data_IF_065764636316
#
_entry.id   IF_065764636316
#
_cell.length_a   1.000
_cell.length_b   1.000
_cell.length_c   1.000
_cell.angle_alpha   90.00
_cell.angle_beta   90.00
_cell.angle_gamma   90.00
#
_symmetry.space_group_name_H-M   'P 1'
#
loop_
_entity.id
_entity.type
_entity.pdbx_description
1 polymer ?
#
# COMPACT_ATOMS: atom_id res chain seq x y z
N UNK A 1 30.67 12.89 -0.02
CA UNK A 1 29.67 12.41 -0.83
C UNK A 1 28.36 11.80 -0.25
N UNK A 2 27.38 11.96 -0.86
CA UNK A 2 26.27 11.38 -0.16
C UNK A 2 26.46 9.70 -0.57
N UNK A 3 26.18 8.64 0.41
CA UNK A 3 26.69 7.26 -0.07
C UNK A 3 24.93 6.84 0.21
N UNK A 4 24.44 6.64 -1.17
CA UNK A 4 23.21 5.80 -1.42
C UNK A 4 22.89 4.68 -0.09
N UNK A 5 22.04 4.90 0.39
CA UNK A 5 21.85 3.79 1.71
C UNK A 5 21.50 2.43 0.86
N UNK A 6 22.83 1.38 1.20
CA UNK A 6 23.27 0.16 0.39
C UNK A 6 21.20 -0.71 0.93
N UNK A 7 20.77 -0.90 -0.48
CA UNK A 7 20.09 -1.75 -0.29
C UNK A 7 19.93 -3.41 -1.05
N UNK A 8 19.12 -4.13 -0.65
CA UNK A 8 19.40 -5.34 -1.19
C UNK A 8 17.47 -5.77 -2.02
N UNK A 9 17.36 -7.00 -2.26
CA UNK A 9 16.21 -7.48 -2.95
C UNK A 9 15.75 -8.70 -2.14
N UNK A 10 14.54 -8.11 -1.62
CA UNK A 10 13.59 -9.26 -0.21
C UNK A 10 12.65 -9.68 -1.40
N UNK A 11 12.64 -11.06 -1.29
CA UNK A 11 11.43 -11.73 -1.55
C UNK A 11 11.38 -12.41 -0.40
N UNK A 12 9.64 -12.58 -0.47
CA UNK A 12 8.63 -12.94 0.77
C UNK A 12 7.24 -13.64 0.26
N UNK A 13 7.03 -14.96 0.88
CA UNK A 13 6.35 -15.70 0.54
C UNK A 13 4.95 -15.42 1.87
N UNK A 14 3.59 -14.94 1.93
CA UNK A 14 2.59 -15.20 3.11
C UNK A 14 1.42 -15.62 2.34
N UNK A 15 0.53 -16.58 3.71
CA UNK A 15 -0.53 -17.25 3.40
C UNK A 15 -1.72 -15.62 2.94
N UNK A 16 -2.13 -16.05 1.97
CA UNK A 16 -3.35 -14.91 1.21
C UNK A 16 -4.11 -14.52 2.33
N UNK A 17 -4.89 -15.28 3.49
CA UNK A 17 -5.16 -14.51 3.98
C UNK A 17 -4.82 -13.79 5.51
N UNK A 18 -3.68 -13.84 5.54
CA UNK A 18 -2.50 -13.11 5.86
C UNK A 18 -2.60 -11.34 5.44
N UNK A 19 -2.11 -11.51 4.24
CA UNK A 19 -1.51 -10.89 3.35
C UNK A 19 -1.66 -9.06 3.40
N UNK A 20 -3.00 -8.83 3.85
CA UNK A 20 -3.73 -7.93 4.24
C UNK A 20 -2.85 -6.64 5.27
N UNK A 21 -2.62 -7.63 6.32
CA UNK A 21 -2.30 -6.58 7.52
C UNK A 21 -0.57 -6.67 7.40
N UNK A 22 -0.02 -7.98 6.55
CA UNK A 22 1.30 -7.71 6.28
C UNK A 22 1.74 -6.41 5.54
N UNK A 23 0.71 -6.25 4.62
CA UNK A 23 0.90 -5.05 3.45
C UNK A 23 0.67 -3.89 3.86
N UNK A 24 -0.59 -3.49 4.97
CA UNK A 24 -0.95 -2.55 5.47
C UNK A 24 0.38 -2.40 6.61
N UNK A 25 0.91 -3.14 7.24
CA UNK A 25 1.95 -3.02 8.11
C UNK A 25 3.41 -2.20 7.65
N UNK A 26 3.46 -3.40 6.48
CA UNK A 26 4.80 -2.55 5.73
C UNK A 26 5.03 -1.38 4.89
N UNK A 27 3.88 -0.67 4.31
CA UNK A 27 2.67 0.25 3.62
C UNK A 27 3.28 1.62 4.78
N UNK A 28 2.85 1.35 6.09
CA UNK A 28 3.28 1.89 7.58
C UNK A 28 4.48 2.58 7.73
N UNK A 29 5.48 1.56 7.36
CA UNK A 29 6.79 1.79 7.62
C UNK A 29 7.54 2.69 6.36
N UNK A 30 6.99 2.69 5.47
CA UNK A 30 7.43 3.50 4.13
C UNK A 30 8.53 3.28 3.85
N UNK A 31 9.62 1.56 3.48
CA UNK A 31 10.79 1.74 3.42
C UNK A 31 10.83 0.66 2.19
N UNK A 32 10.07 0.12 1.80
CA UNK A 32 9.52 -0.99 0.71
C UNK A 32 9.32 -0.26 -0.16
N UNK A 33 10.33 -1.14 -1.84
CA UNK A 33 9.67 -0.63 -3.15
C UNK A 33 9.26 -2.05 -3.54
N UNK A 34 8.69 -2.30 -3.88
CA UNK A 34 8.09 -3.25 -4.38
C UNK A 34 8.07 -3.18 -6.11
N UNK A 35 8.19 -4.17 -5.84
CA UNK A 35 8.49 -4.81 -7.87
C UNK A 35 7.45 -5.77 -8.48
N UNK A 36 6.77 -4.75 -9.43
CA UNK A 36 5.84 -5.56 -10.46
C UNK A 36 6.84 -6.90 -11.74
N UNK A 37 5.56 -8.18 -10.42
CA UNK A 37 6.11 -9.21 -11.82
C UNK A 37 5.71 -9.49 -12.63
N UNK A 38 4.82 -8.66 -13.26
CA UNK A 38 3.96 -8.43 -14.90
C UNK A 38 5.16 -7.60 -15.68
N UNK A 39 6.57 -7.00 -14.73
CA UNK A 39 7.91 -6.22 -15.35
C UNK A 39 8.86 -6.81 -15.25
N UNK A 40 8.96 -7.49 -14.19
CA UNK A 40 9.65 -8.46 -14.41
C UNK A 40 10.79 -9.52 -15.17
N UNK A 41 12.28 -9.24 -14.97
CA UNK A 41 12.53 -9.96 -16.15
C UNK A 41 12.87 -11.47 -15.72
N UNK A 42 12.94 -11.58 -14.00
CA UNK A 42 13.46 -12.55 -13.26
C UNK A 42 12.64 -14.06 -13.86
N UNK A 43 13.10 -15.30 -14.79
CA UNK A 43 12.67 -15.89 -14.81
C UNK A 43 12.80 -17.39 -13.90
N UNK A 44 13.51 -17.36 -13.06
CA UNK A 44 13.37 -18.21 -11.40
C UNK A 44 11.79 -18.16 -11.34
N UNK A 45 11.42 -16.92 -10.66
CA UNK A 45 10.20 -15.82 -10.34
C UNK A 45 9.35 -16.53 -11.31
N UNK A 46 9.19 -16.22 -12.84
CA UNK A 46 8.24 -16.46 -13.32
C UNK A 46 7.90 -17.71 -13.43
N UNK A 47 8.86 -18.77 -13.19
CA UNK A 47 8.29 -20.08 -13.42
C UNK A 47 7.24 -20.94 -12.39
N UNK A 48 7.30 -20.04 -10.92
CA UNK A 48 6.99 -20.33 -9.82
C UNK A 48 5.71 -19.57 -9.43
N UNK A 49 4.97 -18.82 -10.06
CA UNK A 49 4.17 -18.01 -9.43
C UNK A 49 3.00 -17.50 -10.97
N UNK A 50 2.14 -17.36 -10.29
CA UNK A 50 0.70 -16.81 -11.79
C UNK A 50 0.76 -15.71 -11.73
N UNK A 51 0.86 -14.53 -12.34
CA UNK A 51 0.05 -13.18 -12.01
C UNK A 51 -1.21 -13.12 -11.40
N UNK A 52 -1.02 -12.22 -10.16
CA UNK A 52 -2.64 -12.18 -9.21
C UNK A 52 -3.63 -11.11 -10.40
N UNK A 53 -4.89 -11.51 -10.09
CA UNK A 53 -5.91 -11.16 -10.76
C UNK A 53 -6.95 -9.91 -9.68
N UNK A 54 -6.89 -9.00 -10.02
CA UNK A 54 -7.93 -8.45 -9.34
C UNK A 54 -9.22 -8.57 -9.17
N UNK A 55 -9.62 -8.79 -7.87
CA UNK A 55 -11.16 -9.23 -7.35
C UNK A 55 -11.95 -8.15 -7.88
N UNK A 56 -13.32 -8.81 -7.99
CA UNK A 56 -14.53 -7.80 -8.80
C UNK A 56 -14.62 -7.10 -7.29
N UNK A 57 -14.53 -7.44 -6.12
CA UNK A 57 -14.35 -6.82 -4.96
C UNK A 57 -13.33 -5.23 -5.27
N UNK A 58 -12.62 -5.38 -5.09
CA UNK A 58 -11.05 -4.30 -5.78
C UNK A 58 -11.70 -2.95 -6.38
N UNK A 59 -12.81 -3.82 -7.58
CA UNK A 59 -13.35 -2.78 -8.33
C UNK A 59 -14.47 -1.64 -7.64
N UNK A 60 -15.26 -2.42 -7.07
CA UNK A 60 -15.99 -1.79 -6.07
C UNK A 60 -15.86 -1.02 -4.84
N UNK A 61 -14.76 -1.58 -4.10
CA UNK A 61 -13.71 -0.62 -3.23
C UNK A 61 -13.10 0.52 -4.11
N UNK A 62 -12.76 0.76 -5.47
CA UNK A 62 -11.91 1.29 -5.90
C UNK A 62 -13.11 2.75 -6.30
N UNK A 63 -14.61 2.26 -6.92
CA UNK A 63 -16.00 3.06 -7.28
C UNK A 63 -16.00 3.82 -6.11
N UNK A 64 -15.91 3.15 -4.36
CA UNK A 64 -16.55 3.50 -3.26
C UNK A 64 -16.18 4.56 -2.99
N UNK A 65 -14.50 4.44 -2.98
CA UNK A 65 -13.61 5.08 -2.73
C UNK A 65 -13.30 6.83 -3.21
N UNK A 66 -13.59 6.63 -4.55
CA UNK A 66 -13.84 7.56 -5.49
C UNK A 66 -14.95 8.58 -5.28
N UNK A 67 -16.13 8.06 -5.11
CA UNK A 67 -17.21 8.70 -4.61
C UNK A 67 -16.92 9.74 -2.93
N UNK A 68 -16.54 8.73 -2.14
CA UNK A 68 -16.28 9.68 -0.87
C UNK A 68 -15.22 10.54 -0.92
N UNK A 69 -14.07 10.39 -2.19
CA UNK A 69 -12.70 11.17 -2.33
C UNK A 69 -13.39 12.22 -3.11
N UNK A 70 -14.36 12.44 -3.55
CA UNK A 70 -15.25 13.90 -3.96
C UNK A 70 -15.82 14.38 -3.46
N UNK A 71 -16.50 13.86 -2.02
CA UNK A 71 -17.52 14.71 -1.20
C UNK A 71 -16.44 15.32 -0.26
N UNK A 72 -15.63 14.74 0.47
CA UNK A 72 -14.61 15.18 1.18
C UNK A 72 -14.01 16.69 0.44
N UNK A 73 -12.95 16.31 -0.74
CA UNK A 73 -12.98 17.33 -1.61
C UNK A 73 -13.96 18.55 -1.93
N UNK A 74 -15.13 17.95 -1.93
CA UNK A 74 -15.89 18.93 -2.05
C UNK A 74 -16.05 20.00 -0.87
N UNK A 75 -16.41 19.16 0.44
CA UNK A 75 -16.49 19.74 1.59
C UNK A 75 -15.40 20.51 1.93
N UNK A 76 -13.90 20.45 1.69
CA UNK A 76 -12.87 21.45 1.47
C UNK A 76 -11.99 20.35 2.67
N UNK A 77 -12.19 19.37 2.61
CA UNK A 77 -11.74 18.38 3.68
C UNK A 77 -10.22 18.01 3.12
N UNK A 78 -9.49 17.51 3.73
CA UNK A 78 -8.12 16.11 3.53
C UNK A 78 -8.13 15.21 4.19
N UNK A 79 -8.37 13.96 3.28
CA UNK A 79 -8.23 12.85 3.49
C UNK A 79 -6.88 12.83 5.32
N UNK A 80 -7.55 11.60 6.05
CA UNK A 80 -6.50 11.46 7.74
C UNK A 80 -5.49 10.23 6.91
N UNK A 81 -4.48 10.44 7.83
CA UNK A 81 -3.52 8.92 7.92
C UNK A 81 -4.24 7.90 7.67
N UNK A 82 -3.72 6.79 7.21
CA UNK A 82 -4.46 5.20 7.51
C UNK A 82 -3.69 4.46 8.45
N UNK A 83 -4.05 3.63 9.13
CA UNK A 83 -3.74 3.04 10.13
C UNK A 83 -3.96 1.52 9.75
N UNK A 84 -3.21 0.47 10.64
CA UNK A 84 -3.61 -1.10 10.64
C UNK A 84 -5.28 -1.37 11.04
N UNK A 85 -5.55 -0.37 11.76
CA UNK A 85 -6.99 -0.64 11.74
C UNK A 85 -7.61 -0.22 11.11
N UNK A 86 -7.67 0.37 10.16
CA UNK A 86 -8.55 0.35 9.42
C UNK A 86 -8.83 -0.73 8.53
N UNK A 87 -8.51 -1.59 8.09
CA UNK A 87 -8.57 -3.01 7.51
C UNK A 87 -9.59 -3.58 8.48
N UNK A 88 -9.83 -3.15 9.30
CA UNK A 88 -11.23 -3.86 10.18
C UNK A 88 -12.44 -4.18 9.43
N UNK A 89 -12.78 -3.07 8.88
CA UNK A 89 -13.77 -2.39 8.14
C UNK A 89 -13.57 -2.95 6.94
N UNK A 90 -12.80 -3.97 6.26
CA UNK A 90 -12.92 -4.85 5.18
C UNK A 90 -14.11 -5.51 4.94
N UNK A 91 -14.58 -6.33 6.14
CA UNK A 91 -15.63 -7.10 5.64
C UNK A 91 -17.13 -5.74 5.89
N UNK A 92 -17.00 -4.66 6.04
CA UNK A 92 -18.34 -3.64 6.12
C UNK A 92 -18.40 -3.20 4.66
N UNK A 93 -17.57 -3.57 3.55
CA UNK A 93 -17.39 -2.65 2.09
C UNK A 93 -19.13 -2.29 1.70
N UNK A 94 -19.47 -3.37 1.80
CA UNK A 94 -21.24 -3.43 1.81
C UNK A 94 -22.09 -2.00 2.88
N UNK A 95 -21.92 -2.12 3.96
CA UNK A 95 -22.54 -1.30 4.76
C UNK A 95 -22.24 0.08 4.36
N UNK A 96 -20.53 0.61 4.79
CA UNK A 96 -20.17 1.64 4.39
C UNK A 96 -20.82 2.01 2.73
N UNK A 97 -20.86 1.47 1.31
CA UNK A 97 -21.56 1.79 0.60
C UNK A 97 -22.80 2.44 0.36
N UNK A 98 -23.99 1.17 1.19
CA UNK A 98 -25.16 2.07 1.92
C UNK A 98 -24.92 3.08 2.49
N UNK A 99 -24.00 3.66 3.45
CA UNK A 99 -24.08 3.96 4.89
C UNK A 99 -23.12 6.02 4.03
N UNK A 100 -22.39 5.45 2.38
CA UNK A 100 -21.81 6.63 2.06
C UNK A 100 -23.18 7.27 1.20
N UNK A 101 -24.03 6.42 0.35
CA UNK A 101 -25.56 6.92 -0.23
C UNK A 101 -26.00 8.22 0.45
N UNK A 102 -26.24 7.27 2.03
CA UNK A 102 -27.28 8.00 2.54
C UNK A 102 -26.63 9.64 3.32
N UNK A 103 -25.12 9.69 3.70
CA UNK A 103 -24.44 10.61 4.20
C UNK A 103 -24.44 12.01 2.70
N UNK A 104 -24.39 11.63 1.74
CA UNK A 104 -24.14 12.27 0.58
C UNK A 104 -25.61 12.78 -0.03
N UNK A 105 -26.90 11.98 0.86
CA UNK A 105 -28.52 12.56 0.44
C UNK A 105 -28.42 13.84 1.73
N UNK A 106 -27.67 13.62 3.26
CA UNK A 106 -27.95 14.38 4.45
C UNK A 106 -26.77 15.76 4.02
N UNK A 107 -25.86 15.38 3.50
CA UNK A 107 -25.19 16.61 3.18
C UNK A 107 -25.64 17.69 2.31
N UNK A 108 -26.44 17.03 1.57
CA UNK A 108 -27.20 18.25 0.36
C UNK A 108 -28.86 18.71 1.13
N UNK A 109 -29.21 18.48 1.87
CA UNK A 109 -29.72 19.09 3.36
C UNK A 109 -29.49 19.96 3.77
N UNK A 110 -29.84 21.06 3.63
CA UNK A 110 -29.23 22.31 4.70
C UNK A 110 -30.31 22.46 6.19
N UNK A 111 -31.36 21.52 6.50
CA UNK A 111 -32.08 21.58 7.44
C UNK A 111 -31.46 21.25 8.51
N UNK A 112 -30.57 20.13 8.59
CA UNK A 112 -29.68 19.43 9.25
C UNK A 112 -28.65 19.73 10.43
N UNK A 113 -28.69 19.66 11.51
CA UNK A 113 -27.90 20.37 12.44
C UNK A 113 -26.75 20.47 12.48
N UNK A 114 -25.89 21.25 12.49
CA UNK A 114 -24.60 21.51 12.77
C UNK A 114 -23.77 19.86 13.55
N UNK A 115 -24.11 19.37 14.67
CA UNK A 115 -23.47 18.48 15.05
C UNK A 115 -24.08 17.22 14.66
N UNK A 116 -24.73 16.92 13.57
CA UNK A 116 -25.31 15.79 12.98
C UNK A 116 -24.29 15.89 12.03
N UNK A 117 -24.03 17.04 11.09
CA UNK A 117 -23.42 16.78 9.99
C UNK A 117 -21.79 16.59 10.47
N UNK A 118 -21.47 17.25 11.47
CA UNK A 118 -19.99 16.48 11.62
C UNK A 118 -19.98 15.19 12.26
N UNK A 119 -20.63 14.50 12.69
CA UNK A 119 -20.53 13.09 12.78
C UNK A 119 -20.43 12.13 11.61
N UNK A 120 -21.56 12.84 10.69
CA UNK A 120 -20.93 12.16 9.55
C UNK A 120 -20.02 12.50 8.44
N UNK A 121 -19.16 13.68 8.79
CA UNK A 121 -18.27 13.93 8.40
C UNK A 121 -17.36 13.16 8.90
N UNK A 122 -17.08 13.21 10.09
CA UNK A 122 -16.07 12.24 10.89
C UNK A 122 -16.05 10.90 10.34
N UNK A 123 -17.72 9.96 10.36
CA UNK A 123 -17.59 8.86 9.32
C UNK A 123 -16.99 8.37 8.55
N UNK A 124 -17.59 9.62 7.74
CA UNK A 124 -17.07 9.80 5.89
C UNK A 124 -15.30 9.71 5.65
N UNK A 125 -14.47 10.49 6.92
CA UNK A 125 -13.35 10.44 6.60
C UNK A 125 -12.56 9.14 7.30
N UNK A 126 -13.32 8.39 8.12
CA UNK A 126 -13.03 7.08 8.34
C UNK A 126 -13.32 6.40 7.27
N UNK A 127 -14.50 6.05 6.76
CA UNK A 127 -14.65 5.62 5.42
C UNK A 127 -13.48 5.52 4.73
N UNK A 128 -12.82 6.84 4.18
CA UNK A 128 -12.07 7.44 3.14
C UNK A 128 -10.81 6.21 3.55
N UNK A 129 -10.68 6.39 4.53
CA UNK A 129 -9.14 5.97 5.55
C UNK A 129 -8.85 3.80 5.14
N UNK A 130 -10.17 3.84 5.50
CA UNK A 130 -10.09 2.50 5.33
C UNK A 130 -10.64 1.89 3.82
N UNK A 131 -11.21 2.57 3.02
CA UNK A 131 -11.32 2.24 1.78
C UNK A 131 -10.19 3.05 0.78
N UNK A 132 -9.51 3.16 1.12
CA UNK A 132 -8.32 3.88 0.65
C UNK A 132 -7.15 2.77 1.03
N UNK A 133 -6.97 2.20 2.74
CA UNK A 133 -6.41 1.19 2.90
C UNK A 133 -6.34 -0.18 1.95
N UNK A 134 -7.88 -0.53 1.88
CA UNK A 134 -8.09 -1.22 0.82
C UNK A 134 -7.62 -1.41 -0.31
N UNK A 135 -7.85 -0.47 -0.83
CA UNK A 135 -7.73 0.12 -2.10
C UNK A 135 -6.09 -0.30 -3.28
N UNK A 136 -5.17 0.64 -1.85
CA UNK A 136 -3.88 0.32 -2.20
C UNK A 136 -3.38 -1.02 -1.82
N UNK A 137 -3.59 -1.75 -0.96
CA UNK A 137 -3.46 -3.09 -0.90
C UNK A 137 -3.92 -3.98 -2.05
N UNK A 138 -5.23 -4.05 -2.23
CA UNK A 138 -5.40 -4.25 -4.27
C UNK A 138 -4.66 -4.24 -4.74
N UNK A 139 -3.96 -2.68 -4.91
CA UNK A 139 -2.86 -2.25 -5.89
C UNK A 139 -1.85 -3.02 -6.24
N UNK A 140 -1.28 -2.82 -4.66
CA UNK A 140 -0.18 -3.57 -4.66
C UNK A 140 -0.33 -5.09 -4.54
N UNK A 141 -1.89 -5.70 -4.57
CA UNK A 141 -1.88 -7.74 -4.57
C UNK A 141 -1.29 -7.73 -6.31
N UNK A 142 -2.05 -6.88 -6.86
CA UNK A 142 -1.58 -6.43 -8.55
C UNK A 142 -0.56 -6.94 -9.18
N UNK A 143 0.26 -6.52 -8.41
CA UNK A 143 1.97 -6.27 -8.79
C UNK A 143 2.30 -7.75 -8.63
N UNK A 144 1.91 -8.93 -8.18
CA UNK A 144 2.79 -9.99 -7.83
C UNK A 144 2.07 -11.04 -8.39
N UNK A 145 2.78 -12.25 -7.95
CA UNK A 145 2.04 -13.57 -8.24
C UNK A 145 1.80 -14.55 -7.01
N UNK A 146 0.67 -15.37 -7.22
CA UNK A 146 0.26 -16.64 -6.08
C UNK A 146 1.26 -17.74 -6.78
N UNK A 147 1.37 -18.83 -5.69
CA UNK A 147 1.50 -20.02 -5.55
C UNK A 147 0.96 -20.67 -5.18
N UNK A 148 0.54 -21.33 -6.26
CA UNK A 148 -1.31 -22.86 -6.27
C UNK A 148 -2.51 -21.86 -5.42
N UNK A 149 -2.94 -20.53 -5.47
CA UNK A 149 -3.28 -19.54 -4.78
C UNK A 149 -3.70 -19.72 -3.31
N UNK A 150 -2.62 -20.23 -2.47
CA UNK A 150 -2.67 -19.85 -1.21
C UNK A 150 -1.80 -18.63 -0.57
N UNK A 151 -0.49 -19.05 -1.55
CA UNK A 151 0.63 -18.02 -0.56
C UNK A 151 0.46 -16.96 -1.90
N UNK A 152 0.73 -15.80 -1.79
CA UNK A 152 0.96 -14.76 -2.77
C UNK A 152 3.16 -14.30 -2.42
N UNK A 153 3.42 -14.29 -3.59
CA UNK A 153 5.00 -13.64 -3.34
C UNK A 153 5.14 -12.45 -3.99
N UNK A 154 6.01 -11.64 -2.52
CA UNK A 154 6.38 -10.38 -3.39
C UNK A 154 8.42 -10.50 -3.70
N UNK A 155 8.35 -9.33 -4.27
CA UNK A 155 9.40 -9.24 -4.63
C UNK A 155 9.62 -7.97 -4.39
N UNK A 156 10.88 -7.42 -3.53
CA UNK A 156 11.03 -5.74 -3.49
C UNK A 156 12.35 -5.37 -2.95
N UNK A 157 12.58 -4.17 -2.94
CA UNK A 157 13.91 -3.81 -2.65
C UNK A 157 13.58 -2.89 -1.52
N UNK A 158 14.64 -3.32 -0.58
CA UNK A 158 14.62 -2.99 1.00
C UNK A 158 15.88 -2.05 1.28
N UNK A 159 16.09 -0.83 2.32
CA UNK A 159 17.55 -0.89 2.57
C UNK A 159 17.78 -1.83 3.76
N UNK A 160 19.24 -2.09 3.51
CA UNK A 160 19.42 -3.22 3.98
C UNK A 160 19.90 -2.77 5.73
N UNK A 161 19.75 -1.70 6.23
CA UNK A 161 19.94 -1.42 7.48
C UNK A 161 18.57 -1.38 8.50
N UNK A 162 17.55 -1.46 7.68
CA UNK A 162 16.00 -1.69 7.82
C UNK A 162 15.84 -3.35 7.85
N UNK A 163 16.61 -4.11 7.08
CA UNK A 163 16.00 -5.50 6.60
C UNK A 163 15.23 -6.31 8.23
N UNK A 164 15.80 -6.11 8.72
CA UNK A 164 15.21 -7.17 10.17
C UNK A 164 14.28 -6.15 10.63
N UNK A 165 14.12 -5.02 11.12
CA UNK A 165 12.79 -4.29 11.47
C UNK A 165 11.73 -5.02 10.45
N UNK A 166 11.84 -4.99 8.64
CA UNK A 166 10.82 -5.05 8.04
C UNK A 166 10.33 -7.33 8.32
N UNK A 167 11.64 -7.59 8.22
CA UNK A 167 11.18 -9.17 8.70
C UNK A 167 10.91 -9.58 9.68
N UNK A 168 11.15 -8.76 10.73
CA UNK A 168 10.20 -8.94 12.22
C UNK A 168 9.24 -8.29 11.49
N UNK A 169 8.94 -7.53 11.24
CA UNK A 169 7.14 -7.24 10.85
C UNK A 169 6.46 -7.80 10.04
N UNK A 170 6.85 -8.63 8.39
CA UNK A 170 6.48 -9.93 7.79
C UNK A 170 6.01 -11.10 9.74
N UNK A 171 7.12 -11.42 9.78
CA UNK A 171 6.47 -13.11 10.70
C UNK A 171 5.81 -12.16 11.56
N UNK A 172 5.49 -11.10 12.34
CA UNK A 172 4.13 -10.42 13.22
C UNK A 172 3.26 -10.48 12.87
N UNK A 173 3.33 -9.96 11.52
CA UNK A 173 1.56 -10.17 10.61
C UNK A 173 1.15 -11.39 9.95
N UNK A 174 2.10 -12.45 9.60
CA UNK A 174 2.01 -13.56 9.51
C UNK A 174 1.56 -14.57 10.05
N UNK A 175 1.69 -14.47 11.37
CA UNK A 175 1.16 -15.31 12.70
C UNK A 175 2.63 -16.08 12.14
N UNK A 176 4.29 -15.73 11.74
CA UNK A 176 5.52 -16.56 11.76
C UNK A 176 4.61 -17.84 10.61
N UNK A 177 4.29 -17.04 9.82
CA UNK A 177 3.92 -18.34 8.70
C UNK A 177 4.66 -17.47 7.23
N UNK A 178 5.67 -17.12 7.34
CA UNK A 178 6.90 -16.41 5.71
C UNK A 178 7.77 -17.56 5.93
N UNK A 179 7.85 -17.10 4.58
CA UNK A 179 9.05 -17.44 3.72
C UNK A 179 9.78 -16.38 3.26
N UNK A 180 11.17 -16.07 3.38
CA UNK A 180 12.15 -15.10 3.16
C UNK A 180 12.99 -15.85 2.10
N UNK A 181 13.76 -14.85 1.28
CA UNK A 181 14.88 -14.84 0.32
C UNK A 181 15.46 -13.46 0.24
N UNK A 182 17.24 -13.65 1.26
CA UNK A 182 17.53 -12.05 0.66
C UNK A 182 18.53 -12.25 -0.51
N UNK A 183 18.58 -11.34 -1.16
CA UNK A 183 19.73 -11.16 -2.02
C UNK A 183 20.33 -10.06 -2.11
N UNK A 184 21.79 -10.33 -1.71
CA UNK A 184 22.91 -9.10 -1.09
C UNK A 184 23.62 -8.92 -2.47
N UNK A 185 23.63 -10.22 -3.24
CA UNK A 185 24.73 -10.14 -4.76
C UNK A 185 23.64 -9.29 -5.97
N UNK A 186 23.83 -8.18 -6.01
CA UNK A 186 22.20 -7.14 -7.19
C UNK A 186 23.43 -7.42 -7.99
N UNK A 187 24.46 -7.39 -8.73
CA UNK A 187 25.45 -8.03 -9.99
C UNK A 187 24.73 -8.94 -10.96
N UNK A 188 24.27 -9.73 -10.23
CA UNK A 188 22.80 -10.98 -11.08
C UNK A 188 21.81 -10.80 -11.25
N UNK A 189 21.07 -9.66 -11.08
CA UNK A 189 20.04 -9.17 -11.39
C UNK A 189 20.35 -8.03 -12.10
N UNK A 190 19.33 -8.42 -13.43
CA UNK A 190 19.21 -7.70 -14.61
C UNK A 190 18.50 -6.34 -14.27
N UNK A 191 17.85 -5.87 -13.05
CA UNK A 191 16.89 -4.64 -12.77
C UNK A 191 17.84 -4.44 -11.74
N UNK A 192 17.78 -2.68 -12.25
CA UNK A 192 18.96 -1.62 -11.13
C UNK A 192 18.00 -1.37 -9.99
N UNK A 193 18.84 -1.35 -8.61
CA UNK A 193 18.60 -1.20 -7.45
C UNK A 193 17.90 0.35 -7.43
N UNK A 194 16.35 0.85 -6.76
CA UNK A 194 16.39 2.06 -6.86
C UNK A 194 16.95 3.24 -6.21
N UNK A 195 16.92 4.83 -6.60
CA UNK A 195 17.75 5.58 -5.53
C UNK A 195 16.95 5.83 -4.47
N UNK A 196 17.64 5.63 -3.10
CA UNK A 196 17.07 6.05 -2.46
C UNK A 196 18.14 7.15 -1.93
N UNK A 197 17.12 8.47 -1.77
CA UNK A 197 17.96 9.73 -1.21
C UNK A 197 17.15 10.10 0.66
N UNK A 198 18.26 10.21 1.26
CA UNK A 198 18.08 10.42 2.47
C UNK A 198 17.48 11.93 2.19
N UNK A 199 15.62 12.22 2.76
CA UNK A 199 15.54 13.38 2.63
C UNK A 199 16.21 14.32 4.62
N UNK A 200 16.98 13.36 5.12
CA UNK A 200 16.95 13.92 6.53
C UNK A 200 18.51 14.78 6.67
N UNK A 201 18.92 14.60 5.04
CA UNK A 201 20.50 15.48 4.88
C UNK A 201 19.64 17.16 4.76
N UNK A 202 20.89 17.55 4.94
CA UNK A 202 20.25 19.51 4.80
C UNK A 202 20.32 19.98 3.88
N UNK A 203 20.54 19.07 2.56
CA UNK A 203 19.98 19.25 1.30
C UNK A 203 18.66 19.04 0.57
N UNK A 204 17.91 18.68 1.81
CA UNK A 204 16.40 18.26 1.14
C UNK A 204 16.13 18.66 0.11
N UNK A 205 16.09 20.11 0.67
CA UNK A 205 15.46 21.18 -0.92
C UNK A 205 16.05 20.85 -1.92
N UNK A 206 17.37 20.84 -2.48
CA UNK A 206 17.75 20.75 -3.01
C UNK A 206 17.59 19.45 -4.14
N UNK A 207 17.59 18.45 -3.07
CA UNK A 207 16.73 16.58 -3.08
C UNK A 207 15.49 16.77 -4.34
N UNK A 208 14.54 18.16 -4.00
CA UNK A 208 13.48 18.58 -4.45
C UNK A 208 13.66 19.26 -6.25
N UNK A 209 14.23 19.81 -6.05
CA UNK A 209 14.89 20.41 -7.41
C UNK A 209 15.44 19.34 -8.56
N UNK A 210 16.35 18.33 -7.94
CA UNK A 210 17.24 17.20 -9.27
C UNK A 210 15.51 16.22 -9.04
N UNK A 211 14.68 16.26 -8.41
CA UNK A 211 13.67 15.33 -8.99
C UNK A 211 12.93 15.94 -10.19
N UNK A 212 12.51 17.14 -9.80
CA UNK A 212 12.18 18.38 -11.10
C UNK A 212 12.66 17.90 -12.82
N UNK A 213 13.85 17.28 -11.83
CA UNK A 213 14.15 17.09 -13.96
C UNK A 213 14.79 15.85 -14.13
N UNK A 214 14.07 14.58 -13.26
CA UNK A 214 14.59 13.02 -13.16
C UNK A 214 14.96 12.86 -11.90
N UNK A 215 14.42 11.57 -11.80
CA UNK A 215 14.98 9.99 -10.80
C UNK A 215 16.51 10.25 -11.34
N UNK A 216 17.32 10.43 -10.48
CA UNK A 216 18.65 9.78 -10.65
C UNK A 216 18.92 8.11 -10.61
N UNK A 217 19.17 7.58 -12.16
CA UNK A 217 19.12 6.19 -11.81
C UNK A 217 20.60 5.42 -11.93
#
# INVERSE_FOLDING_TARGET
MIRSPKVVRLRFAVLKDKIDYVLASLGQLGLIHFVDIKKTSDKELLNIVEPYELSSEAYRISEIHNRISRLITKIGLQPRKITVNDLDLKNQVSKIEEEVKNIESILSDQSISKDLMQKHIDQLINYEAALRALREIENVKAMYGGIAGRMLVFDCWVPKEKLNIITETIDKYSDQLSIYEVIEDLEKLEEKPPTIINEKSKLGGFAALTRGFGIPI
#
